data_IF_526064917997
#
_entry.id   IF_526064917997
#
_cell.length_a   1.000
_cell.length_b   1.000
_cell.length_c   1.000
_cell.angle_alpha   90.00
_cell.angle_beta   90.00
_cell.angle_gamma   90.00
#
_symmetry.space_group_name_H-M   'P 1'
#
loop_
_entity.id
_entity.type
_entity.pdbx_description
1 polymer ?
#
# COMPACT_ATOMS: atom_id res chain seq x y z
N UNK A 1 35.08 -23.26 -23.29
CA UNK A 1 34.52 -21.86 -22.55
C UNK A 1 33.47 -22.12 -21.85
N UNK A 2 32.67 -22.34 -20.96
CA UNK A 2 31.69 -22.17 -20.19
C UNK A 2 31.25 -20.89 -20.06
N UNK A 3 29.89 -21.01 -20.34
CA UNK A 3 29.23 -19.18 -19.96
C UNK A 3 28.98 -19.25 -18.77
N UNK A 4 29.33 -17.90 -18.12
CA UNK A 4 28.81 -17.62 -16.91
C UNK A 4 27.85 -17.84 -16.06
N UNK A 5 27.33 -18.54 -15.68
CA UNK A 5 25.55 -18.71 -14.85
C UNK A 5 24.83 -17.23 -14.73
N UNK A 6 23.70 -16.78 -14.60
CA UNK A 6 23.33 -15.68 -14.37
C UNK A 6 22.88 -15.57 -12.99
N UNK A 7 23.68 -15.20 -11.54
CA UNK A 7 23.17 -15.57 -11.04
C UNK A 7 22.04 -15.20 -10.09
N UNK A 8 21.78 -15.63 -9.71
CA UNK A 8 20.37 -14.92 -8.88
C UNK A 8 20.41 -13.52 -8.54
N UNK A 9 18.92 -13.19 -8.99
CA UNK A 9 19.59 -11.28 -8.75
C UNK A 9 19.63 -11.01 -7.38
N UNK A 10 20.91 -10.16 -7.12
CA UNK A 10 21.09 -9.76 -5.54
C UNK A 10 19.78 -9.34 -5.00
N UNK A 11 20.15 -9.60 -3.59
CA UNK A 11 19.20 -9.82 -2.62
C UNK A 11 18.93 -8.81 -1.83
N UNK A 12 17.90 -7.88 -2.64
CA UNK A 12 17.64 -6.59 -2.18
C UNK A 12 16.80 -6.52 -0.48
N UNK A 13 17.06 -5.54 -0.26
CA UNK A 13 16.77 -5.00 1.63
C UNK A 13 16.28 -3.48 1.91
N UNK A 14 15.22 -3.55 2.98
CA UNK A 14 15.02 -2.33 2.84
C UNK A 14 15.37 -1.94 4.79
N UNK A 15 15.76 -1.08 5.11
CA UNK A 15 16.10 -0.45 6.10
C UNK A 15 14.92 0.30 6.71
N UNK A 16 14.50 0.05 7.84
CA UNK A 16 13.27 0.85 8.65
C UNK A 16 14.35 1.44 9.74
N UNK A 17 14.34 2.96 9.99
CA UNK A 17 15.19 3.36 11.41
C UNK A 17 13.82 4.48 12.21
N UNK A 18 14.08 3.99 13.74
CA UNK A 18 13.00 4.92 14.34
C UNK A 18 13.83 5.38 15.33
N UNK A 19 14.01 6.56 15.20
CA UNK A 19 15.06 7.72 15.98
C UNK A 19 14.02 8.06 17.06
N UNK A 20 14.92 7.63 18.69
CA UNK A 20 14.34 8.53 19.09
C UNK A 20 15.22 9.05 20.61
N UNK A 21 14.47 9.99 21.50
CA UNK A 21 15.08 10.60 22.31
C UNK A 21 16.05 9.91 23.48
N UNK A 22 15.59 8.63 24.12
CA UNK A 22 16.44 7.56 24.26
C UNK A 22 17.50 6.44 23.57
N UNK A 23 16.85 5.67 22.86
CA UNK A 23 16.92 4.67 21.92
C UNK A 23 16.71 4.90 20.52
N UNK A 24 17.54 4.08 19.55
CA UNK A 24 17.03 4.21 18.13
C UNK A 24 17.01 2.47 17.85
N UNK A 25 15.98 2.68 17.23
CA UNK A 25 15.54 0.87 16.52
C UNK A 25 15.80 1.31 15.41
N UNK A 26 16.35 -0.01 14.88
CA UNK A 26 16.57 0.07 13.14
C UNK A 26 16.57 -1.55 12.81
N UNK A 27 15.29 -1.99 11.61
CA UNK A 27 15.02 -3.25 11.59
C UNK A 27 15.50 -3.34 9.74
N UNK A 28 15.84 -4.58 9.08
CA UNK A 28 16.10 -4.85 8.06
C UNK A 28 14.90 -6.01 7.19
N UNK A 29 14.64 -5.77 6.42
CA UNK A 29 13.57 -6.65 5.38
C UNK A 29 14.11 -6.81 4.38
N UNK A 30 13.80 -8.14 3.80
CA UNK A 30 13.78 -8.81 2.48
C UNK A 30 12.58 -7.96 2.00
N UNK A 31 13.49 -7.60 0.45
CA UNK A 31 12.76 -6.84 -0.47
C UNK A 31 11.78 -7.69 -0.91
N UNK A 32 12.18 -8.54 -1.41
CA UNK A 32 10.77 -9.80 -2.40
C UNK A 32 9.83 -10.47 -1.05
N UNK A 33 10.29 -11.36 0.07
CA UNK A 33 9.62 -11.79 0.79
C UNK A 33 9.12 -10.95 2.04
N UNK A 34 9.40 -9.54 2.23
CA UNK A 34 9.07 -8.44 3.18
C UNK A 34 9.09 -9.47 4.72
N UNK A 35 9.87 -10.25 4.62
CA UNK A 35 10.40 -10.90 6.32
C UNK A 35 11.39 -10.18 6.77
N UNK A 36 11.07 -10.08 8.48
CA UNK A 36 12.56 -9.54 9.20
C UNK A 36 13.04 -10.39 9.08
N UNK A 37 14.51 -9.32 8.35
CA UNK A 37 15.94 -10.28 8.71
C UNK A 37 17.07 -10.01 9.89
N UNK A 38 17.01 -8.89 10.46
CA UNK A 38 17.43 -8.25 11.65
C UNK A 38 16.46 -7.30 12.59
N UNK A 39 16.95 -6.75 13.29
CA UNK A 39 16.49 -5.92 14.35
C UNK A 39 17.48 -5.53 15.13
N UNK A 40 17.80 -4.49 15.46
CA UNK A 40 18.71 -3.46 16.09
C UNK A 40 18.60 -2.62 16.75
N UNK A 41 18.89 -2.41 18.35
CA UNK A 41 18.77 -0.88 18.89
C UNK A 41 19.82 -0.38 19.45
N UNK A 42 19.80 0.93 19.58
CA UNK A 42 21.31 1.89 19.57
C UNK A 42 20.95 2.84 20.36
N UNK A 43 21.71 3.70 20.92
CA UNK A 43 21.64 4.69 21.47
C UNK A 43 20.73 6.00 21.41
N UNK A 44 20.69 6.97 21.87
CA UNK A 44 20.23 7.86 21.43
C UNK A 44 20.66 8.56 20.39
N UNK A 45 19.66 8.99 19.03
CA UNK A 45 19.76 10.14 17.94
C UNK A 45 19.80 11.27 17.90
N UNK A 46 18.98 11.91 18.95
CA UNK A 46 18.28 13.23 19.33
C UNK A 46 19.80 13.72 19.44
N UNK A 47 19.97 14.48 18.23
CA UNK A 47 21.24 15.55 18.14
C UNK A 47 20.82 16.71 19.20
N UNK A 48 19.46 16.94 20.18
CA UNK A 48 19.75 18.57 20.78
C UNK A 48 19.99 17.58 22.36
N UNK A 49 19.53 16.31 22.38
CA UNK A 49 20.40 15.46 23.44
C UNK A 49 22.02 15.36 23.31
N UNK A 50 22.44 14.59 22.29
CA UNK A 50 24.10 14.30 22.27
C UNK A 50 24.49 14.88 21.26
N UNK A 51 24.34 15.53 21.10
CA UNK A 51 24.60 16.47 19.80
C UNK A 51 25.03 16.05 18.25
N UNK A 52 25.49 16.56 17.13
CA UNK A 52 25.01 16.10 16.11
C UNK A 52 25.97 15.19 15.37
N UNK A 53 27.47 14.49 15.89
CA UNK A 53 28.65 14.40 15.50
C UNK A 53 27.94 13.02 16.18
N UNK A 54 27.88 12.89 17.61
CA UNK A 54 27.49 11.35 18.42
C UNK A 54 26.24 11.02 17.76
N UNK A 55 25.08 11.59 17.32
CA UNK A 55 23.93 10.96 16.98
C UNK A 55 24.40 10.31 15.55
N UNK A 56 24.64 11.12 14.42
CA UNK A 56 25.29 10.10 12.87
C UNK A 56 25.73 9.17 13.57
N UNK A 57 27.03 8.89 14.07
CA UNK A 57 27.92 8.14 14.64
C UNK A 57 26.65 6.99 15.05
N UNK A 58 25.85 7.52 16.21
CA UNK A 58 25.09 6.11 16.60
C UNK A 58 23.85 5.64 15.69
N UNK A 59 23.77 6.70 14.67
CA UNK A 59 22.73 6.15 13.55
C UNK A 59 23.07 5.45 12.86
N UNK A 60 24.32 5.66 12.28
CA UNK A 60 25.59 4.98 11.04
C UNK A 60 25.43 3.93 11.99
N UNK A 61 26.20 3.31 13.15
CA UNK A 61 26.74 2.56 13.68
C UNK A 61 25.26 1.14 13.72
N UNK A 62 24.18 1.62 13.96
CA UNK A 62 23.12 1.23 14.73
C UNK A 62 22.60 0.09 12.44
N UNK A 63 22.66 1.12 11.70
CA UNK A 63 22.10 0.62 10.46
C UNK A 63 23.43 -0.20 10.15
N UNK A 64 24.60 -0.09 9.98
CA UNK A 64 25.57 -0.90 9.56
C UNK A 64 25.48 -2.38 10.46
N UNK A 65 25.38 -2.22 12.08
CA UNK A 65 24.85 -3.36 12.85
C UNK A 65 23.94 -4.30 12.39
N UNK A 66 22.85 -3.31 12.02
CA UNK A 66 21.56 -3.73 11.19
C UNK A 66 21.88 -4.85 10.09
N UNK A 67 22.43 -4.44 8.97
CA UNK A 67 22.48 -5.14 7.56
C UNK A 67 23.53 -6.18 8.02
N UNK A 68 24.74 -6.25 9.06
CA UNK A 68 25.56 -7.13 8.97
C UNK A 68 24.69 -8.42 9.86
N UNK A 69 23.40 -8.15 10.47
CA UNK A 69 23.06 -9.33 11.21
C UNK A 69 22.04 -9.89 10.17
N UNK A 70 21.60 -8.60 9.33
CA UNK A 70 20.76 -9.26 8.04
C UNK A 70 21.68 -9.88 6.68
N UNK A 71 22.90 -10.35 6.85
CA UNK A 71 23.58 -10.96 6.09
C UNK A 71 23.80 -10.35 4.77
N UNK A 72 23.52 -8.46 4.76
CA UNK A 72 23.50 -7.93 3.93
C UNK A 72 24.20 -6.41 3.86
N UNK A 73 24.68 -5.99 3.06
CA UNK A 73 25.64 -4.62 2.56
C UNK A 73 25.07 -3.67 1.96
N UNK A 74 25.91 -2.69 2.28
CA UNK A 74 24.74 -1.53 2.33
C UNK A 74 24.43 -0.96 0.18
N UNK A 75 25.06 -2.16 -0.74
CA UNK A 75 25.11 -2.12 -2.08
C UNK A 75 23.54 -2.79 -1.98
N UNK A 76 23.00 -3.69 -1.50
CA UNK A 76 21.56 -4.79 -1.02
C UNK A 76 20.77 -3.71 -0.46
N UNK A 77 20.93 -2.99 0.08
CA UNK A 77 19.93 -1.62 0.54
C UNK A 77 19.02 -0.51 -0.79
N UNK A 78 18.04 -1.12 -0.67
CA UNK A 78 17.05 -0.63 -1.83
C UNK A 78 16.84 0.47 -1.20
N UNK A 79 15.82 0.66 0.23
CA UNK A 79 15.30 1.54 0.55
C UNK A 79 15.96 2.17 2.39
N UNK A 80 15.53 3.15 2.55
CA UNK A 80 16.14 3.81 4.29
C UNK A 80 14.78 4.47 4.73
N UNK A 81 13.91 3.89 5.87
CA UNK A 81 12.93 4.80 6.56
C UNK A 81 13.50 5.72 7.98
N UNK A 82 13.54 6.67 8.60
CA UNK A 82 14.19 7.81 9.45
C UNK A 82 13.11 8.74 9.99
N UNK A 83 12.56 8.23 10.56
CA UNK A 83 11.46 8.93 11.71
C UNK A 83 10.29 9.14 11.23
N UNK A 84 9.45 10.36 11.94
CA UNK A 84 7.86 10.75 12.47
C UNK A 84 6.58 9.67 12.07
N UNK A 85 5.62 9.77 13.22
CA UNK A 85 4.78 9.15 12.92
C UNK A 85 3.78 9.44 11.84
N UNK A 86 3.47 8.35 11.27
CA UNK A 86 2.48 8.94 10.29
C UNK A 86 1.71 7.54 9.61
N UNK A 87 1.43 6.97 8.79
CA UNK A 87 0.38 6.72 8.13
C UNK A 87 0.62 6.36 6.57
N UNK A 88 0.89 4.98 6.27
CA UNK A 88 0.99 4.61 4.64
C UNK A 88 -0.03 3.88 4.56
N UNK A 89 -1.14 4.24 3.51
CA UNK A 89 -1.99 3.40 2.51
C UNK A 89 -1.82 2.51 1.19
N UNK A 90 -1.95 1.10 1.79
CA UNK A 90 -1.66 0.40 -0.16
C UNK A 90 -2.66 0.02 -0.79
N UNK A 91 -2.97 0.32 -1.58
CA UNK A 91 -4.15 -0.06 -2.50
C UNK A 91 -3.53 -0.48 -3.69
N UNK A 92 -3.05 -1.77 -3.88
CA UNK A 92 -2.86 -2.90 -5.11
C UNK A 92 -4.11 -4.61 -5.04
N UNK A 93 -3.89 -5.63 -5.13
CA UNK A 93 -4.29 -6.49 -5.45
C UNK A 93 -5.19 -6.92 -4.21
N UNK A 94 -4.52 -6.15 -3.02
CA UNK A 94 -5.15 -5.96 -1.62
C UNK A 94 -4.85 -4.41 -0.81
N UNK A 95 -5.85 -4.32 0.43
CA UNK A 95 -5.68 -3.20 0.79
C UNK A 95 -4.88 -3.25 2.13
N UNK A 96 -4.07 -1.99 2.83
CA UNK A 96 -3.46 -2.41 4.16
C UNK A 96 -3.58 -0.88 4.49
N UNK A 97 -3.46 -0.81 5.72
CA UNK A 97 -3.07 0.78 6.48
C UNK A 97 -1.71 -0.06 7.15
N UNK A 98 -0.68 0.93 7.51
CA UNK A 98 0.60 0.99 8.57
C UNK A 98 0.96 2.37 9.12
N UNK A 99 0.93 2.53 10.19
CA UNK A 99 1.22 3.57 10.74
C UNK A 99 2.50 2.63 11.92
N UNK A 100 3.08 4.24 12.11
CA UNK A 100 3.94 4.56 13.78
C UNK A 100 3.02 5.43 14.32
N UNK A 101 3.08 4.35 15.62
CA UNK A 101 2.49 5.27 16.80
C UNK A 101 3.91 5.70 17.84
N UNK A 102 3.94 7.06 17.90
CA UNK A 102 4.63 7.66 18.71
C UNK A 102 5.39 6.52 20.60
N UNK A 103 4.27 5.68 20.94
CA UNK A 103 4.68 4.86 22.06
C UNK A 103 4.37 3.27 21.47
N UNK A 104 3.91 2.77 20.76
CA UNK A 104 3.49 1.49 20.60
C UNK A 104 4.47 0.90 19.37
N UNK A 105 4.69 1.63 18.31
CA UNK A 105 6.15 1.11 17.40
C UNK A 105 4.79 0.64 16.51
N UNK A 106 5.39 -0.16 15.25
CA UNK A 106 4.24 -0.09 13.83
C UNK A 106 2.93 -0.89 14.34
N UNK A 107 1.84 -0.23 13.75
CA UNK A 107 0.66 -0.55 14.09
C UNK A 107 0.13 -1.35 12.33
N UNK A 108 -1.03 -2.04 12.39
CA UNK A 108 -1.62 -2.34 11.23
C UNK A 108 -2.87 -1.93 11.50
N UNK A 109 -3.86 -1.67 10.20
CA UNK A 109 -5.13 -1.67 9.66
C UNK A 109 -5.62 -2.56 8.48
N UNK A 110 -6.71 -3.27 9.06
CA UNK A 110 -6.99 -3.62 7.85
C UNK A 110 -5.92 -5.18 6.48
N UNK A 111 -5.61 -5.54 5.63
CA UNK A 111 -4.80 -6.42 5.20
C UNK A 111 -5.35 -7.77 5.82
N UNK A 112 -6.42 -8.07 5.84
CA UNK A 112 -7.05 -9.17 6.08
C UNK A 112 -7.49 -10.05 5.08
N UNK A 113 -7.38 -9.48 3.86
CA UNK A 113 -7.72 -10.31 2.37
C UNK A 113 -8.73 -10.54 2.00
N UNK A 114 -9.64 -11.24 0.83
CA UNK A 114 -10.26 -10.88 0.17
C UNK A 114 -11.54 -11.65 0.99
N UNK A 115 -11.06 -12.34 1.77
CA UNK A 115 -12.24 -13.55 2.76
C UNK A 115 -12.60 -12.26 3.60
N UNK A 116 -11.98 -11.85 4.19
CA UNK A 116 -12.43 -11.20 5.25
C UNK A 116 -13.31 -9.81 4.86
N UNK A 117 -12.12 -8.70 5.08
CA UNK A 117 -12.00 -7.40 4.10
C UNK A 117 -11.23 -6.91 3.59
N UNK A 118 -11.45 -6.55 2.24
CA UNK A 118 -10.31 -6.21 1.69
C UNK A 118 -10.29 -4.70 0.61
N UNK A 119 -11.36 -3.91 1.48
CA UNK A 119 -12.47 -2.53 0.84
C UNK A 119 -10.85 -1.52 0.19
N UNK A 120 -10.95 -1.03 -1.04
CA UNK A 120 -10.51 -0.30 -1.57
C UNK A 120 -9.01 -0.75 -2.26
N UNK A 121 -9.03 -2.33 -2.46
CA UNK A 121 -8.02 -3.21 -3.47
C UNK A 121 -8.73 -3.03 -4.45
N UNK A 122 -8.02 -3.40 -5.67
CA UNK A 122 -8.39 -3.98 -7.01
C UNK A 122 -8.85 -5.48 -6.67
N UNK A 123 -8.99 -6.17 -6.23
CA UNK A 123 -10.03 -7.60 -5.58
C UNK A 123 -11.29 -6.76 -5.13
N UNK A 124 -11.38 -5.97 -4.35
CA UNK A 124 -12.68 -4.91 -3.89
C UNK A 124 -13.13 -4.34 -5.51
N UNK A 125 -12.92 -4.03 -6.18
CA UNK A 125 -13.20 -3.31 -7.20
C UNK A 125 -13.50 -4.28 -8.02
N UNK A 126 -12.80 -5.48 -8.12
CA UNK A 126 -13.48 -6.24 -9.31
C UNK A 126 -14.04 -7.34 -8.93
N UNK A 127 -14.50 -7.37 -7.76
CA UNK A 127 -15.58 -8.24 -7.44
C UNK A 127 -16.98 -7.60 -7.12
N UNK A 128 -16.66 -6.07 -6.86
CA UNK A 128 -17.96 -5.36 -7.04
C UNK A 128 -18.65 -5.57 -8.27
N UNK A 129 -17.33 -5.01 -9.56
CA UNK A 129 -17.82 -5.04 -10.85
C UNK A 129 -18.62 -6.26 -11.12
N UNK A 130 -17.88 -7.83 -10.65
CA UNK A 130 -18.67 -8.84 -11.26
C UNK A 130 -20.11 -8.94 -10.74
N UNK A 131 -21.02 -8.34 -9.21
CA UNK A 131 -21.89 -8.54 -8.74
C UNK A 131 -22.28 -7.56 -9.25
N UNK A 132 -21.70 -6.35 -10.03
CA UNK A 132 -22.86 -5.37 -10.56
C UNK A 132 -24.06 -6.19 -11.96
N UNK A 133 -22.38 -6.52 -12.26
CA UNK A 133 -22.94 -7.46 -14.20
C UNK A 133 -24.08 -8.30 -13.85
N UNK A 134 -23.71 -9.46 -12.64
CA UNK A 134 -24.60 -10.18 -11.88
C UNK A 134 -26.03 -9.27 -11.79
N UNK A 135 -26.28 -8.53 -11.19
CA UNK A 135 -27.20 -7.56 -10.88
C UNK A 135 -28.00 -6.93 -12.03
N UNK A 136 -27.17 -6.74 -13.08
CA UNK A 136 -27.79 -6.29 -14.63
C UNK A 136 -28.58 -7.15 -15.27
N UNK A 137 -27.55 -8.52 -15.38
CA UNK A 137 -28.21 -9.59 -15.74
C UNK A 137 -29.42 -9.96 -15.27
N UNK A 138 -29.45 -9.96 -14.26
CA UNK A 138 -30.87 -10.59 -13.38
C UNK A 138 -32.16 -9.41 -13.49
N UNK A 139 -31.85 -8.22 -13.96
CA UNK A 139 -32.62 -7.04 -14.07
C UNK A 139 -33.15 -6.29 -12.71
N UNK A 140 -32.06 -6.77 -11.84
CA UNK A 140 -32.41 -6.07 -10.27
C UNK A 140 -31.19 -4.79 -9.86
N UNK A 141 -30.12 -4.56 -11.10
CA UNK A 141 -28.81 -3.67 -11.33
C UNK A 141 -29.27 -2.29 -12.18
N UNK A 142 -28.97 -1.51 -11.98
CA UNK A 142 -29.11 -0.29 -13.37
C UNK A 142 -28.08 -0.80 -14.40
N UNK A 143 -28.50 -0.01 -15.48
CA UNK A 143 -27.41 -0.11 -16.59
C UNK A 143 -25.91 -0.04 -16.53
N UNK A 144 -25.15 -0.48 -17.28
CA UNK A 144 -23.90 -0.75 -16.83
C UNK A 144 -23.06 -0.99 -18.57
N UNK A 145 -22.26 -0.42 -19.08
CA UNK A 145 -20.92 -1.19 -19.62
C UNK A 145 -20.13 -1.87 -19.32
N UNK A 146 -19.90 -2.05 -17.68
CA UNK A 146 -19.18 -3.42 -16.91
C UNK A 146 -19.60 -4.64 -17.78
N UNK A 147 -20.78 -5.21 -17.95
CA UNK A 147 -20.61 -6.45 -19.05
C UNK A 147 -20.41 -6.20 -20.29
N UNK A 148 -20.19 -5.30 -21.23
CA UNK A 148 -19.39 -5.87 -22.07
C UNK A 148 -18.01 -5.82 -21.87
N UNK A 149 -17.54 -4.88 -21.61
CA UNK A 149 -15.68 -4.47 -21.03
C UNK A 149 -15.42 -5.82 -20.60
N UNK A 150 -15.93 -6.42 -19.29
CA UNK A 150 -15.88 -7.79 -18.49
C UNK A 150 -15.87 -8.81 -18.83
N UNK A 151 -16.63 -9.28 -19.89
CA UNK A 151 -16.99 -10.27 -21.19
C UNK A 151 -16.01 -10.35 -22.28
N UNK A 152 -15.68 -9.25 -22.58
CA UNK A 152 -14.50 -8.71 -23.58
C UNK A 152 -13.34 -9.34 -23.14
N UNK A 153 -12.91 -8.67 -21.73
CA UNK A 153 -11.40 -8.51 -21.61
C UNK A 153 -11.74 -10.21 -21.02
N UNK A 154 -12.69 -11.08 -20.72
CA UNK A 154 -12.68 -12.40 -19.65
C UNK A 154 -12.53 -13.28 -21.20
N UNK A 155 -12.39 -13.15 -22.25
CA UNK A 155 -12.90 -13.57 -23.72
C UNK A 155 -13.98 -14.47 -23.82
N UNK A 156 -15.33 -14.27 -23.39
CA UNK A 156 -16.82 -14.87 -22.70
C UNK A 156 -17.65 -14.41 -23.50
N UNK A 157 -18.28 -14.59 -23.92
CA UNK A 157 -19.53 -14.57 -24.87
C UNK A 157 -21.07 -14.22 -23.89
N UNK A 158 -20.88 -14.69 -22.81
CA UNK A 158 -22.50 -13.82 -22.32
C UNK A 158 -21.82 -13.67 -20.64
N UNK A 159 -22.48 -12.80 -19.86
CA UNK A 159 -22.62 -12.79 -18.54
C UNK A 159 -22.49 -13.86 -17.63
N UNK A 160 -23.46 -14.91 -18.09
CA UNK A 160 -23.63 -16.04 -17.47
C UNK A 160 -22.19 -16.96 -17.65
N UNK A 161 -21.24 -16.72 -18.76
CA UNK A 161 -20.01 -17.77 -18.58
C UNK A 161 -18.81 -16.85 -17.69
N UNK A 162 -19.48 -16.02 -17.18
CA UNK A 162 -18.13 -15.07 -16.28
C UNK A 162 -18.65 -16.08 -14.81
N UNK A 163 -19.63 -16.50 -14.31
CA UNK A 163 -19.80 -17.23 -13.72
C UNK A 163 -18.51 -18.38 -13.50
N UNK A 164 -18.23 -19.54 -14.60
CA UNK A 164 -17.49 -20.66 -15.03
C UNK A 164 -15.88 -19.72 -15.03
N UNK A 165 -15.55 -18.49 -15.97
CA UNK A 165 -14.46 -18.04 -15.63
C UNK A 165 -14.37 -17.66 -14.05
N UNK A 166 -15.06 -16.75 -13.30
CA UNK A 166 -14.54 -16.83 -11.89
C UNK A 166 -14.24 -17.90 -10.67
N UNK A 167 -14.82 -19.42 -11.23
CA UNK A 167 -14.09 -20.48 -10.45
C UNK A 167 -13.06 -20.71 -10.81
N UNK A 168 -12.58 -20.79 -12.52
CA UNK A 168 -11.92 -21.39 -13.15
C UNK A 168 -10.19 -20.72 -12.42
N UNK A 169 -10.57 -19.58 -12.03
CA UNK A 169 -9.78 -18.22 -11.46
C UNK A 169 -8.76 -19.13 -10.25
N UNK A 170 -6.99 -19.02 -10.10
CA UNK A 170 -6.57 -19.42 -9.76
C UNK A 170 -6.09 -18.22 -8.50
N UNK A 171 -6.42 -17.78 -7.42
CA UNK A 171 -6.15 -16.95 -6.58
C UNK A 171 -6.55 -15.59 -6.64
N UNK A 172 -6.37 -14.72 -6.58
CA UNK A 172 -7.09 -13.12 -6.49
C UNK A 172 -6.69 -12.48 -7.56
N UNK A 173 -5.47 -12.44 -8.07
CA UNK A 173 -5.21 -11.54 -8.91
C UNK A 173 -6.22 -11.32 -10.13
N UNK A 174 -6.60 -12.07 -10.80
CA UNK A 174 -7.40 -12.16 -11.91
C UNK A 174 -8.70 -11.53 -11.81
N UNK A 175 -9.15 -11.24 -10.41
CA UNK A 175 -10.50 -10.42 -9.88
C UNK A 175 -9.82 -9.07 -10.09
N UNK A 176 -8.29 -8.87 -8.63
CA UNK A 176 -7.97 -7.53 -9.19
C UNK A 176 -7.83 -6.58 -10.21
N UNK A 177 -7.52 -7.69 -11.81
CA UNK A 177 -7.04 -7.24 -13.06
C UNK A 177 -8.70 -6.61 -13.56
N UNK A 178 -9.63 -7.06 -12.66
CA UNK A 178 -10.51 -6.23 -13.47
C UNK A 178 -10.88 -4.34 -12.82
N UNK A 179 -9.85 -4.28 -12.09
CA UNK A 179 -10.11 -2.97 -11.68
C UNK A 179 -9.86 -1.75 -12.73
N UNK A 180 -9.23 -2.08 -13.84
CA UNK A 180 -9.17 -0.51 -14.66
C UNK A 180 -10.51 -1.06 -15.01
N UNK A 181 -11.02 -2.06 -15.71
CA UNK A 181 -11.82 -1.55 -16.29
C UNK A 181 -13.43 -0.79 -15.88
N UNK A 182 -13.08 -0.82 -14.06
CA UNK A 182 -14.35 -0.16 -13.75
C UNK A 182 -13.68 1.50 -13.53
N UNK A 183 -12.25 1.80 -13.36
CA UNK A 183 -12.12 2.97 -13.62
C UNK A 183 -12.29 3.87 -14.90
N UNK A 184 -12.42 3.11 -16.08
CA UNK A 184 -12.49 3.37 -17.53
C UNK A 184 -13.86 3.54 -17.92
N UNK A 185 -14.97 2.54 -16.93
CA UNK A 185 -16.25 3.11 -17.02
C UNK A 185 -16.69 4.13 -16.55
N UNK A 186 -16.47 4.39 -14.91
CA UNK A 186 -16.58 5.47 -14.57
C UNK A 186 -16.08 6.59 -15.58
N UNK A 187 -14.97 6.76 -15.57
CA UNK A 187 -14.44 8.06 -16.26
C UNK A 187 -15.19 7.78 -17.61
N UNK A 188 -15.67 7.37 -18.35
CA UNK A 188 -16.38 6.85 -18.97
C UNK A 188 -17.94 7.26 -18.90
N UNK A 189 -18.45 7.99 -17.95
CA UNK A 189 -19.77 8.56 -17.34
C UNK A 189 -20.47 7.39 -16.67
N UNK A 190 -20.31 6.12 -16.81
CA UNK A 190 -20.69 4.86 -15.86
C UNK A 190 -21.64 5.21 -14.48
N UNK A 191 -22.54 4.98 -14.37
CA UNK A 191 -22.62 5.42 -12.88
C UNK A 191 -22.80 4.00 -11.77
N UNK A 192 -23.01 3.04 -12.36
CA UNK A 192 -22.55 1.74 -11.81
C UNK A 192 -21.05 1.68 -11.32
N UNK A 193 -20.60 1.72 -12.13
CA UNK A 193 -18.91 1.81 -11.62
C UNK A 193 -18.11 3.24 -11.10
N UNK A 194 -18.85 4.20 -11.28
CA UNK A 194 -18.52 5.69 -10.33
C UNK A 194 -19.33 5.20 -9.08
N UNK A 195 -19.96 4.84 -8.35
CA UNK A 195 -20.83 4.19 -7.10
C UNK A 195 -19.46 3.50 -6.45
N UNK A 196 -19.23 1.91 -7.66
CA UNK A 196 -18.08 1.16 -6.99
C UNK A 196 -17.11 1.85 -6.73
N UNK A 197 -15.99 3.00 -7.13
CA UNK A 197 -15.60 3.88 -6.68
C UNK A 197 -15.37 4.48 -5.83
N UNK A 198 -16.58 4.72 -5.72
CA UNK A 198 -16.85 5.55 -4.34
C UNK A 198 -16.83 5.04 -3.15
N UNK A 199 -17.80 4.06 -2.90
CA UNK A 199 -17.48 2.58 -1.69
C UNK A 199 -16.20 2.38 -1.50
N UNK A 200 -15.45 1.89 -2.50
CA UNK A 200 -13.97 1.74 -2.25
C UNK A 200 -13.16 2.90 -1.98
N UNK A 201 -13.22 4.01 -2.05
CA UNK A 201 -12.30 5.20 -1.88
C UNK A 201 -12.98 5.55 -0.38
N UNK A 202 -14.25 4.97 -0.13
CA UNK A 202 -14.97 5.47 1.44
C UNK A 202 -14.49 4.02 2.43
N UNK A 203 -14.07 2.54 1.92
CA UNK A 203 -13.15 1.91 2.88
C UNK A 203 -12.42 2.55 2.89
N UNK A 204 -11.49 2.33 2.21
CA UNK A 204 -9.54 3.22 2.27
C UNK A 204 -9.27 4.10 2.96
N UNK A 205 -10.26 5.18 3.16
CA UNK A 205 -10.73 6.13 3.76
C UNK A 205 -10.73 5.74 5.55
N UNK A 206 -11.17 4.87 5.52
CA UNK A 206 -11.92 4.42 6.66
C UNK A 206 -10.98 3.58 7.88
N UNK A 207 -9.79 3.13 6.95
CA UNK A 207 -8.94 2.27 6.83
C UNK A 207 -7.85 3.29 7.46
N UNK A 208 -7.68 4.64 6.69
CA UNK A 208 -6.65 5.58 7.49
C UNK A 208 -7.25 5.96 8.42
N UNK A 209 -8.36 6.02 8.70
CA UNK A 209 -9.02 7.10 10.13
C UNK A 209 -8.80 6.25 11.08
N UNK A 210 -9.02 4.65 10.70
CA UNK A 210 -8.77 3.71 11.61
C UNK A 210 -7.10 4.15 12.12
N UNK A 211 -6.25 4.05 11.53
CA UNK A 211 -4.89 3.98 11.39
C UNK A 211 -4.62 5.59 12.35
N UNK A 212 -4.91 6.69 11.98
CA UNK A 212 -4.92 8.11 12.42
C UNK A 212 -5.38 7.84 14.32
N UNK A 213 -6.40 7.41 14.47
CA UNK A 213 -6.40 6.82 15.65
C UNK A 213 -5.76 6.13 16.57
N UNK A 214 -5.53 4.84 15.62
CA UNK A 214 -4.70 3.82 16.70
C UNK A 214 -2.94 4.31 16.61
N UNK A 215 -2.66 5.30 15.91
CA UNK A 215 -1.54 5.85 15.79
C UNK A 215 -1.50 6.95 17.45
N UNK A 216 -2.87 7.57 17.36
CA UNK A 216 -2.96 9.08 18.39
C UNK A 216 -2.51 9.83 17.12
N UNK A 217 -2.32 10.07 16.08
CA UNK A 217 -1.44 11.17 15.37
C UNK A 217 -2.49 12.14 15.11
N UNK A 218 -1.88 13.52 15.68
CA UNK A 218 -2.67 14.66 15.74
C UNK A 218 -2.00 15.88 15.27
N UNK A 219 -2.61 16.77 14.12
CA UNK A 219 -2.13 17.92 13.69
C UNK A 219 -1.90 17.38 12.23
N UNK A 220 -0.47 18.57 11.95
CA UNK A 220 0.12 17.59 10.24
C UNK A 220 0.99 16.64 10.91
N UNK A 221 0.79 15.74 10.31
CA UNK A 221 1.35 14.29 9.80
C UNK A 221 0.95 13.62 8.71
N UNK A 222 2.04 13.06 7.97
CA UNK A 222 2.02 12.63 6.47
C UNK A 222 1.01 10.99 6.08
N UNK A 223 0.55 11.37 4.88
CA UNK A 223 0.01 10.11 4.45
C UNK A 223 0.22 9.55 3.37
N UNK A 224 1.21 8.62 3.44
CA UNK A 224 1.36 7.86 2.12
C UNK A 224 0.55 6.77 1.72
N UNK A 225 0.31 7.24 0.11
CA UNK A 225 -0.16 6.62 -0.59
C UNK A 225 0.18 5.91 -2.27
N UNK A 226 -0.03 4.08 -2.26
CA UNK A 226 0.90 3.78 -2.98
C UNK A 226 -0.39 2.28 -3.24
N UNK A 227 0.43 1.76 -4.55
CA UNK A 227 0.06 0.36 -4.90
C UNK A 227 -0.74 0.57 -5.96
N UNK A 228 -0.93 -0.23 -6.93
CA UNK A 228 -1.85 -0.21 -8.82
C UNK A 228 -2.29 0.76 -8.73
N UNK A 229 -3.36 0.67 -7.40
CA UNK A 229 -4.73 1.75 -8.23
C UNK A 229 -4.12 3.28 -7.76
N UNK A 230 -2.94 3.53 -7.19
CA UNK A 230 -2.59 4.79 -6.89
C UNK A 230 -1.54 5.46 -7.89
N UNK A 231 -1.46 4.59 -8.51
CA UNK A 231 -0.29 5.17 -9.56
C UNK A 231 -0.08 6.07 -10.61
N UNK A 232 -1.48 6.08 -11.15
CA UNK A 232 -2.22 7.09 -11.76
C UNK A 232 -2.72 8.38 -10.36
N UNK A 233 -2.46 9.55 -10.10
CA UNK A 233 -2.73 10.48 -9.74
C UNK A 233 -4.36 10.70 -10.03
N UNK A 234 -4.48 10.74 -11.06
CA UNK A 234 -5.61 11.56 -11.85
C UNK A 234 -6.93 10.16 -12.23
N UNK A 235 -6.33 9.14 -11.95
CA UNK A 235 -7.36 8.24 -11.75
C UNK A 235 -8.91 8.24 -10.96
N UNK A 236 -9.68 7.93 -11.94
CA UNK A 236 -11.34 7.99 -10.88
C UNK A 236 -11.38 7.50 -9.67
N UNK A 237 -10.28 6.55 -9.09
CA UNK A 237 -10.41 6.09 -7.70
C UNK A 237 -9.53 7.19 -6.85
N UNK A 238 -8.21 7.68 -7.80
CA UNK A 238 -6.61 8.36 -6.92
C UNK A 238 -7.53 9.51 -6.23
N UNK A 239 -8.45 10.12 -7.60
CA UNK A 239 -8.93 11.47 -7.14
C UNK A 239 -10.22 11.12 -6.04
N UNK A 240 -10.96 10.35 -5.87
CA UNK A 240 -12.06 9.79 -5.06
C UNK A 240 -11.38 9.51 -3.53
N UNK A 241 -10.12 9.18 -3.72
CA UNK A 241 -9.63 8.38 -2.14
C UNK A 241 -8.70 10.27 -1.53
N UNK A 242 -8.64 10.48 -2.68
CA UNK A 242 -7.72 11.87 -1.66
C UNK A 242 -8.90 13.09 -1.48
N UNK A 243 -9.59 13.12 -2.20
CA UNK A 243 -10.75 14.23 -2.13
C UNK A 243 -11.58 13.66 -0.42
N UNK A 244 -11.76 12.22 -0.20
CA UNK A 244 -12.21 11.72 1.25
C UNK A 244 -11.31 12.29 2.20
N UNK A 245 -9.58 11.83 2.14
CA UNK A 245 -8.79 11.85 2.62
C UNK A 245 -8.24 13.31 3.18
N UNK A 246 -8.44 14.15 1.96
CA UNK A 246 -8.02 15.89 2.44
C UNK A 246 -9.68 16.57 3.41
N UNK A 247 -10.74 15.65 2.82
CA UNK A 247 -11.57 16.55 3.85
C UNK A 247 -11.86 15.69 5.42
N UNK A 248 -11.28 14.01 5.49
CA UNK A 248 -11.24 13.76 6.65
C UNK A 248 -10.26 14.04 7.49
N UNK A 249 -8.44 14.56 6.65
CA UNK A 249 -7.87 14.66 7.78
C UNK A 249 -7.16 16.17 6.77
N UNK A 250 -7.74 17.36 7.05
CA UNK A 250 -6.88 18.58 5.97
C UNK A 250 -5.62 18.76 6.36
N UNK A 251 -5.12 18.67 7.74
CA UNK A 251 -3.89 18.82 8.20
C UNK A 251 -3.43 17.83 7.74
N UNK A 252 -3.78 16.62 7.19
CA UNK A 252 -2.28 15.83 6.36
C UNK A 252 -1.67 16.60 5.20
N UNK A 253 -0.30 16.02 5.36
CA UNK A 253 0.17 15.93 4.10
C UNK A 253 0.34 14.74 2.77
N UNK A 254 -0.61 14.67 2.07
CA UNK A 254 -1.08 13.34 1.77
C UNK A 254 0.23 13.50 0.35
N UNK A 255 1.03 12.26 0.10
CA UNK A 255 2.21 12.10 -0.15
C UNK A 255 2.26 11.05 -1.23
N UNK A 256 1.89 11.26 -2.54
CA UNK A 256 1.63 10.09 -3.68
C UNK A 256 2.88 9.90 -4.14
N UNK A 257 3.11 8.29 -4.27
CA UNK A 257 4.11 7.88 -4.88
C UNK A 257 3.72 6.67 -6.36
N UNK A 258 4.48 6.97 -6.79
CA UNK A 258 4.81 5.74 -8.22
C UNK A 258 6.14 4.56 -7.25
N UNK A 259 6.22 5.11 -6.29
CA UNK A 259 7.35 4.20 -5.82
C UNK A 259 6.38 3.31 -4.84
N UNK A 260 6.85 1.64 -4.92
CA UNK A 260 5.87 0.82 -4.03
C UNK A 260 5.91 1.12 -2.73
N UNK A 261 4.90 0.68 -2.14
CA UNK A 261 4.91 0.92 -0.63
C UNK A 261 5.93 1.19 0.45
N UNK A 262 6.63 0.18 0.15
CA UNK A 262 7.99 0.18 1.25
C UNK A 262 9.07 1.65 0.66
N UNK A 263 8.64 1.99 -0.28
CA UNK A 263 9.55 3.35 -0.63
C UNK A 263 9.00 4.26 0.36
N UNK A 264 8.11 4.47 0.40
CA UNK A 264 7.11 5.63 1.28
C UNK A 264 7.43 5.80 2.60
N UNK A 265 7.43 4.72 2.95
CA UNK A 265 7.93 4.59 4.66
C UNK A 265 9.54 5.39 4.69
N UNK A 266 10.15 5.26 3.73
CA UNK A 266 11.73 6.32 3.38
C UNK A 266 11.54 7.82 3.73
N UNK A 267 10.67 8.02 2.52
CA UNK A 267 10.38 8.98 1.61
C UNK A 267 9.59 10.10 2.97
N UNK A 268 8.65 9.60 4.39
CA UNK A 268 7.72 10.25 5.30
C UNK A 268 9.16 10.41 6.37
N UNK A 269 10.31 9.80 6.28
CA UNK A 269 11.01 10.42 7.64
C UNK A 269 11.97 12.14 6.78
N UNK A 270 11.87 12.35 5.85
CA UNK A 270 12.76 13.53 5.14
C UNK A 270 11.43 14.55 5.07
N UNK A 271 10.13 14.43 5.78
CA UNK A 271 9.41 15.46 6.21
C UNK A 271 8.75 15.80 7.81
#
# INVERSE_FOLDING_TARGET
MSAPSAGAPPRQVIVGVDGGGTKTGVSILDAATKELLAQTVAGSTNWNSVGKEPAFLTLRRAVLCALTAASSSASDVLWIWLGRPGCALICGTGSIAVGLSAHEGVLRVGGWGPLFLDGGSGYDLGQQALAAVARATDGRGGDTILQAAICAYCNVTNSMDLLGWAYAQQGWAPIAALAPLVIAAAEGGDEVAAEIIARAADQAAGAVAAMVTKCGLQGAFPIALTGGLLEDPNSGFSKALYMRLKRDHPEAALVASSLPAHHMAALLASL
#
